data_IF_082820778341
#
_entry.id   IF_082820778341
#
_cell.length_a   1.000
_cell.length_b   1.000
_cell.length_c   1.000
_cell.angle_alpha   90.00
_cell.angle_beta   90.00
_cell.angle_gamma   90.00
#
_symmetry.space_group_name_H-M   'P 1'
#
loop_
_entity.id
_entity.type
_entity.pdbx_description
1 polymer ?
#
# COMPACT_ATOMS: atom_id res chain seq x y z
N UNK A 1 -7.22 6.93 -14.74
CA UNK A 1 -5.81 7.38 -15.36
C UNK A 1 -5.50 8.57 -13.97
N UNK A 2 -4.57 8.97 -13.76
CA UNK A 2 -3.94 10.25 -12.71
C UNK A 2 -3.91 11.62 -13.52
N UNK A 3 -4.57 12.08 -12.77
CA UNK A 3 -4.88 13.62 -13.12
C UNK A 3 -3.36 14.31 -12.81
N UNK A 4 -2.95 15.18 -13.92
CA UNK A 4 -1.38 15.93 -13.19
C UNK A 4 -1.75 16.91 -12.10
N UNK A 5 -2.94 17.32 -11.58
CA UNK A 5 -2.59 18.31 -10.57
C UNK A 5 -3.75 18.03 -9.62
N UNK A 6 -3.50 17.49 -8.58
CA UNK A 6 -4.20 17.36 -7.25
C UNK A 6 -3.04 17.52 -5.95
N UNK A 7 -3.81 17.87 -4.73
CA UNK A 7 -3.10 17.55 -3.24
C UNK A 7 -3.75 16.07 -2.70
N UNK A 8 -2.54 15.30 -2.52
CA UNK A 8 -2.28 13.79 -2.08
C UNK A 8 -2.28 13.92 -0.76
N UNK A 9 -1.92 14.58 0.01
CA UNK A 9 -1.50 14.82 1.36
C UNK A 9 -1.75 16.14 1.88
N UNK A 10 -2.68 16.29 2.95
CA UNK A 10 -2.35 17.39 3.83
C UNK A 10 -2.67 17.46 5.04
N UNK A 11 -1.50 17.79 6.14
CA UNK A 11 -1.66 17.44 7.79
C UNK A 11 -0.92 19.10 7.78
N UNK A 12 -1.66 19.53 8.69
CA UNK A 12 -1.86 20.59 9.43
C UNK A 12 -2.90 21.63 9.46
N UNK A 13 -3.00 22.85 9.76
CA UNK A 13 -4.39 23.85 10.62
C UNK A 13 -5.20 23.88 9.63
N UNK A 14 -6.39 23.86 10.15
CA UNK A 14 -7.41 23.92 9.44
C UNK A 14 -9.28 23.95 10.02
N UNK A 15 -10.02 25.61 9.75
CA UNK A 15 -10.75 25.50 10.53
C UNK A 15 -10.08 27.40 10.79
N UNK A 16 -11.03 27.68 12.05
CA UNK A 16 -11.03 29.32 12.56
C UNK A 16 -9.77 29.11 13.52
N UNK A 17 -8.86 30.34 13.12
CA UNK A 17 -7.41 29.97 13.82
C UNK A 17 -7.87 30.82 15.25
N UNK A 18 -8.81 31.44 15.66
CA UNK A 18 -9.37 32.30 16.43
C UNK A 18 -9.87 31.33 18.16
N UNK A 19 -9.91 30.00 17.31
CA UNK A 19 -10.56 28.88 18.67
C UNK A 19 -9.03 28.36 18.99
N UNK A 20 -8.15 27.81 18.24
CA UNK A 20 -6.83 27.45 18.60
C UNK A 20 -5.71 28.00 19.62
N UNK A 21 -6.01 27.33 20.69
CA UNK A 21 -5.62 28.21 22.28
C UNK A 21 -3.78 28.40 21.80
N UNK A 22 -3.33 27.53 21.18
CA UNK A 22 -1.74 27.23 20.23
C UNK A 22 -1.67 27.02 19.12
N UNK A 23 -1.32 28.03 18.64
CA UNK A 23 -1.01 28.25 17.18
C UNK A 23 0.02 27.49 16.47
N UNK A 24 -0.42 26.82 15.99
CA UNK A 24 0.82 25.42 15.24
C UNK A 24 0.77 26.00 14.05
N UNK A 25 1.42 26.71 13.61
CA UNK A 25 1.63 27.01 11.94
C UNK A 25 2.04 26.33 11.15
N UNK A 26 2.47 24.73 11.46
CA UNK A 26 3.41 24.04 11.20
C UNK A 26 2.31 22.79 10.26
N UNK A 27 2.87 22.69 8.82
CA UNK A 27 1.98 21.98 7.67
C UNK A 27 2.81 21.19 6.93
N UNK A 28 2.26 20.05 7.15
CA UNK A 28 2.68 19.08 5.41
C UNK A 28 1.87 18.77 4.23
N UNK A 29 2.51 19.50 3.07
CA UNK A 29 1.67 19.16 1.72
C UNK A 29 2.31 18.63 0.78
N UNK A 30 1.45 17.42 0.39
CA UNK A 30 2.18 16.61 -0.68
C UNK A 30 0.97 16.87 -1.68
N UNK A 31 1.63 17.05 -2.86
CA UNK A 31 0.55 16.91 -3.98
C UNK A 31 1.50 17.37 -5.45
N UNK A 32 0.52 16.84 -6.57
CA UNK A 32 1.33 16.78 -7.53
C UNK A 32 1.10 17.97 -8.60
N UNK A 33 1.65 18.44 -9.20
CA UNK A 33 1.66 19.51 -9.95
C UNK A 33 2.08 19.52 -11.56
N UNK A 34 1.24 19.50 -12.27
CA UNK A 34 1.78 19.30 -13.93
C UNK A 34 2.83 17.66 -14.06
N UNK A 35 2.04 17.18 -13.15
CA UNK A 35 2.22 15.84 -13.74
C UNK A 35 3.54 15.29 -12.22
N UNK A 36 4.09 16.29 -11.91
CA UNK A 36 5.43 16.27 -10.67
C UNK A 36 5.23 15.93 -9.47
N UNK A 37 5.99 15.02 -8.65
CA UNK A 37 5.72 15.26 -6.88
C UNK A 37 6.42 16.69 -6.72
N UNK A 38 5.68 17.08 -5.26
CA UNK A 38 6.19 18.02 -4.37
C UNK A 38 5.41 17.85 -3.18
N UNK A 39 6.27 18.10 -2.28
CA UNK A 39 6.37 18.06 -0.82
C UNK A 39 6.97 19.02 -0.21
N UNK A 40 5.89 20.13 0.73
CA UNK A 40 6.29 21.00 1.32
C UNK A 40 5.66 21.15 2.86
N UNK A 41 6.45 21.45 3.32
CA UNK A 41 6.84 21.22 4.59
C UNK A 41 6.89 23.01 5.38
N UNK A 42 6.10 22.97 6.10
CA UNK A 42 6.73 24.41 7.20
C UNK A 42 6.73 24.17 8.52
N UNK A 43 7.43 24.77 8.76
CA UNK A 43 8.05 24.74 10.76
C UNK A 43 7.84 26.15 11.52
N UNK A 44 7.09 25.97 12.24
CA UNK A 44 6.73 27.58 13.30
C UNK A 44 6.40 28.34 12.65
N UNK A 45 5.96 28.36 11.33
CA UNK A 45 5.69 29.81 10.29
C UNK A 45 6.86 30.83 9.79
N UNK A 46 7.88 29.83 10.10
CA UNK A 46 8.90 30.26 8.93
C UNK A 46 8.45 29.85 7.29
N UNK A 47 10.03 30.44 6.56
CA UNK A 47 9.39 30.07 4.81
C UNK A 47 9.25 28.30 4.94
N UNK A 48 8.16 28.07 4.22
CA UNK A 48 7.87 26.70 3.72
C UNK A 48 9.21 26.35 2.82
N UNK A 49 9.82 24.77 3.23
CA UNK A 49 10.40 24.14 2.60
C UNK A 49 9.67 23.30 1.63
N UNK A 50 9.88 23.51 -0.14
CA UNK A 50 9.36 22.80 -1.02
C UNK A 50 10.70 21.53 -1.36
N UNK A 51 10.19 20.46 -1.37
CA UNK A 51 10.93 19.33 -1.88
C UNK A 51 10.54 18.76 -3.07
N UNK A 52 10.98 19.18 -4.54
CA UNK A 52 10.72 18.81 -5.48
C UNK A 52 11.30 17.46 -6.39
N UNK A 53 10.40 17.04 -7.04
CA UNK A 53 10.80 15.86 -7.83
C UNK A 53 10.51 15.68 -9.25
N UNK A 54 11.86 16.05 -10.02
CA UNK A 54 11.69 16.64 -11.65
C UNK A 54 11.79 15.28 -12.13
N UNK A 55 10.01 14.76 -12.02
CA UNK A 55 10.22 13.42 -13.10
C UNK A 55 8.31 13.07 -12.77
N UNK A 56 8.24 12.95 -13.83
CA UNK A 56 6.48 12.86 -14.31
C UNK A 56 5.84 11.29 -13.45
N UNK A 57 5.57 11.96 -12.25
CA UNK A 57 4.46 10.88 -11.24
C UNK A 57 3.30 10.59 -11.84
N UNK A 58 2.34 11.44 -12.56
CA UNK A 58 1.21 11.26 -13.31
C UNK A 58 1.12 10.51 -14.79
N UNK A 59 1.68 9.33 -14.46
CA UNK A 59 2.36 8.24 -15.94
C UNK A 59 1.25 7.22 -16.15
N UNK A 60 0.43 7.09 -14.89
CA UNK A 60 -0.56 5.65 -14.53
C UNK A 60 -0.15 4.42 -14.19
N UNK A 61 1.31 4.79 -14.00
CA UNK A 61 1.74 3.69 -13.20
C UNK A 61 2.02 4.15 -11.24
N UNK A 62 2.19 2.61 -10.79
CA UNK A 62 2.37 3.31 -9.03
C UNK A 62 3.44 3.23 -8.60
N UNK A 63 4.07 4.82 -8.16
CA UNK A 63 5.00 5.03 -7.56
C UNK A 63 4.96 5.17 -6.17
N UNK A 64 6.23 5.13 -5.76
CA UNK A 64 6.28 4.93 -4.24
C UNK A 64 7.19 6.28 -3.47
N UNK A 65 6.50 7.08 -2.84
CA UNK A 65 7.73 8.08 -2.88
C UNK A 65 7.60 8.17 -0.69
N UNK A 66 8.86 8.32 -0.48
CA UNK A 66 9.18 8.33 0.91
C UNK A 66 9.50 9.34 1.51
N UNK A 67 8.88 10.45 2.18
CA UNK A 67 9.29 11.43 2.65
C UNK A 67 10.18 11.20 3.91
N UNK A 68 11.43 11.56 4.47
CA UNK A 68 11.91 11.62 5.97
C UNK A 68 12.47 12.94 6.27
N UNK A 69 12.32 13.19 7.58
CA UNK A 69 13.31 14.03 8.18
C UNK A 69 14.28 13.23 9.75
N UNK A 70 15.25 13.59 9.01
CA UNK A 70 16.68 13.14 10.46
C UNK A 70 16.97 14.45 10.71
N UNK A 71 16.69 15.19 11.71
CA UNK A 71 17.15 16.18 12.59
C UNK A 71 16.72 17.32 11.37
N UNK A 72 17.85 18.08 11.19
CA UNK A 72 17.37 19.24 9.74
C UNK A 72 17.10 18.92 8.68
N UNK A 73 17.94 17.40 8.08
CA UNK A 73 17.60 16.81 6.87
C UNK A 73 16.12 16.45 6.03
N UNK A 74 15.55 16.95 5.66
CA UNK A 74 14.29 16.81 5.11
C UNK A 74 14.90 15.87 3.61
N UNK A 75 14.58 14.95 3.35
CA UNK A 75 14.44 13.90 1.89
C UNK A 75 13.28 13.30 1.40
N UNK A 76 13.05 13.81 0.42
CA UNK A 76 12.29 13.09 -0.39
C UNK A 76 12.46 11.95 -1.28
N UNK A 77 12.06 10.76 -1.32
CA UNK A 77 12.57 9.74 -2.83
C UNK A 77 11.61 9.07 -3.26
N UNK A 78 11.73 9.26 -4.24
CA UNK A 78 10.59 8.62 -5.19
C UNK A 78 11.17 7.14 -5.98
N UNK A 79 10.55 5.83 -5.35
CA UNK A 79 10.83 4.62 -5.90
C UNK A 79 11.87 4.05 -5.13
N UNK A 80 12.56 3.01 -5.64
CA UNK A 80 14.12 2.96 -5.27
C UNK A 80 15.29 3.68 -5.68
N UNK A 81 14.98 4.87 -5.69
CA UNK A 81 15.99 5.34 -5.81
C UNK A 81 17.28 5.25 -5.06
N UNK A 82 18.11 4.50 -5.80
CA UNK A 82 19.59 4.29 -5.12
C UNK A 82 20.61 6.07 -5.30
N UNK A 83 21.09 6.23 -4.31
CA UNK A 83 22.05 7.26 -4.12
C UNK A 83 23.58 6.37 -4.43
N UNK A 84 24.17 6.86 -5.49
CA UNK A 84 25.62 6.98 -5.45
C UNK A 84 25.96 7.50 -5.19
N UNK A 85 26.71 7.32 -4.10
CA UNK A 85 27.16 9.09 -3.22
C UNK A 85 28.95 8.39 -3.98
N UNK A 86 29.06 9.09 -4.87
CA UNK A 86 30.51 8.92 -5.76
C UNK A 86 30.88 10.81 -5.47
N UNK A 87 30.95 11.07 -4.72
CA UNK A 87 31.86 12.26 -4.27
C UNK A 87 32.54 12.67 -2.86
N UNK A 88 33.29 11.32 -2.24
CA UNK A 88 34.24 12.07 -1.32
C UNK A 88 35.47 13.76 -2.08
N UNK A 89 34.43 14.63 -2.29
CA UNK A 89 35.12 15.71 -2.39
C UNK A 89 34.89 16.81 -1.16
N UNK A 90 35.47 16.89 -0.31
CA UNK A 90 35.72 18.49 0.21
C UNK A 90 35.36 19.97 -0.15
N UNK A 91 34.17 20.12 0.58
CA UNK A 91 34.37 21.81 0.99
C UNK A 91 32.56 22.29 0.84
N UNK A 92 32.64 22.78 2.01
CA UNK A 92 31.67 23.82 2.55
C UNK A 92 30.74 24.76 1.41
N UNK A 93 29.69 24.21 1.37
CA UNK A 93 28.50 24.89 0.72
C UNK A 93 27.53 23.97 0.54
N UNK A 94 25.97 24.32 0.67
CA UNK A 94 24.67 23.23 1.09
C UNK A 94 24.76 22.75 -0.35
N UNK A 95 25.22 21.16 0.42
CA UNK A 95 25.62 20.14 -0.86
C UNK A 95 24.00 19.38 -1.42
N UNK A 96 23.67 20.29 -1.93
CA UNK A 96 21.85 19.46 -2.70
C UNK A 96 22.60 18.20 -3.54
N UNK A 97 22.35 17.28 -3.11
CA UNK A 97 22.47 15.98 -3.98
C UNK A 97 20.81 15.43 -4.83
N UNK A 98 21.29 16.43 -5.68
CA UNK A 98 20.08 15.86 -7.12
C UNK A 98 20.23 14.80 -7.30
N UNK A 99 19.55 13.56 -7.46
CA UNK A 99 19.05 12.92 -8.65
C UNK A 99 17.97 13.12 -9.15
N UNK A 100 17.29 12.68 -10.45
CA UNK A 100 16.28 13.09 -11.02
C UNK A 100 14.97 12.19 -10.04
N UNK A 101 15.27 11.50 -8.96
CA UNK A 101 14.33 10.66 -7.96
C UNK A 101 14.64 10.63 -6.87
N UNK A 102 15.28 11.75 -6.67
CA UNK A 102 15.56 12.13 -4.90
C UNK A 102 15.91 13.69 -4.79
N UNK A 103 15.46 14.22 -4.30
CA UNK A 103 15.66 16.04 -3.36
C UNK A 103 15.80 15.71 -1.53
N UNK A 104 16.94 16.75 -1.56
CA UNK A 104 17.31 16.64 0.17
C UNK A 104 17.16 17.98 -0.11
N UNK A 105 16.71 19.05 1.26
CA UNK A 105 16.71 20.17 1.73
C UNK A 105 17.29 20.22 3.24
N UNK A 106 17.78 21.34 3.78
CA UNK A 106 17.67 22.01 5.16
C UNK A 106 16.67 22.49 5.66
N UNK A 107 16.03 21.85 6.96
CA UNK A 107 15.27 22.70 7.40
C UNK A 107 15.58 24.00 7.68
N UNK A 108 14.76 25.11 8.03
CA UNK A 108 15.06 26.17 8.26
C UNK A 108 16.04 26.30 9.96
N UNK A 109 15.29 25.47 10.78
CA UNK A 109 16.23 25.27 12.16
C UNK A 109 16.46 23.78 12.49
N UNK A 110 17.51 23.61 12.95
CA UNK A 110 18.54 22.64 13.51
C UNK A 110 17.20 21.24 13.99
N UNK A 111 16.22 21.59 15.40
CA UNK A 111 15.89 20.82 15.92
C UNK A 111 14.47 21.27 16.22
N UNK A 112 14.07 21.07 15.01
CA UNK A 112 12.31 21.71 15.25
C UNK A 112 11.32 20.33 14.12
N UNK A 113 11.12 19.24 15.14
CA UNK A 113 10.03 18.49 14.88
C UNK A 113 8.74 19.24 14.16
N UNK A 114 8.27 18.32 13.09
CA UNK A 114 7.02 18.87 12.56
C UNK A 114 5.77 18.64 13.68
N UNK A 115 5.17 19.62 14.09
CA UNK A 115 4.18 19.47 15.43
C UNK A 115 2.68 19.68 14.51
N UNK A 116 2.90 18.54 14.11
CA UNK A 116 0.57 18.60 13.90
C UNK A 116 0.02 17.99 14.79
N UNK A 117 -1.09 18.71 14.73
CA UNK A 117 -2.26 17.74 15.64
C UNK A 117 -3.60 17.61 14.87
N UNK A 118 -3.72 17.68 13.74
CA UNK A 118 -5.38 18.19 13.25
C UNK A 118 -5.17 16.53 11.91
N UNK A 119 -6.35 16.16 11.99
CA UNK A 119 -6.63 14.91 10.99
C UNK A 119 -5.75 15.32 9.64
N UNK A 120 -5.38 14.27 9.58
CA UNK A 120 -4.68 13.75 8.13
C UNK A 120 -5.45 13.61 7.23
N UNK A 121 -5.46 14.08 5.95
CA UNK A 121 -5.99 14.12 4.86
C UNK A 121 -5.75 13.67 3.85
N UNK A 122 -6.71 12.69 2.92
CA UNK A 122 -5.81 12.13 1.91
C UNK A 122 -6.57 12.69 0.42
N UNK A 123 -6.21 12.77 -0.84
CA UNK A 123 -7.09 13.00 -2.31
C UNK A 123 -7.56 14.10 -2.52
N UNK A 124 -7.48 14.76 -1.29
CA UNK A 124 -7.91 16.32 -1.52
C UNK A 124 -7.49 17.16 0.16
N UNK A 125 -8.08 18.39 0.15
CA UNK A 125 -8.76 19.22 1.22
C UNK A 125 -10.31 19.34 1.84
N UNK A 126 -11.06 18.97 3.01
CA UNK A 126 -11.78 18.62 3.54
C UNK A 126 -12.78 20.49 3.28
N UNK A 127 -13.68 19.91 2.65
CA UNK A 127 -14.66 21.60 3.00
C UNK A 127 -15.10 21.95 4.12
N UNK A 128 -14.89 23.15 4.39
CA UNK A 128 -15.28 23.91 5.89
C UNK A 128 -16.11 24.97 5.39
N UNK A 129 -17.12 24.23 4.92
CA UNK A 129 -18.30 25.39 4.15
C UNK A 129 -18.41 26.08 3.19
N UNK A 130 -17.66 25.83 2.74
CA UNK A 130 -16.82 26.42 1.34
C UNK A 130 -15.82 27.35 1.26
N UNK A 131 -14.95 27.78 2.58
CA UNK A 131 -14.25 28.31 2.89
C UNK A 131 -12.25 27.99 3.35
N UNK A 132 -12.26 27.51 1.82
CA UNK A 132 -10.71 27.23 1.51
C UNK A 132 -10.23 28.40 2.40
N UNK A 133 -10.72 29.65 2.38
CA UNK A 133 -10.04 30.27 3.45
C UNK A 133 -9.27 30.21 5.20
N UNK A 134 -9.95 29.02 5.40
CA UNK A 134 -9.63 28.37 6.61
C UNK A 134 -8.16 27.45 6.33
N UNK A 135 -7.55 27.44 5.65
CA UNK A 135 -6.59 26.70 5.20
C UNK A 135 -5.49 27.78 4.89
N UNK A 136 -3.96 27.39 5.52
CA UNK A 136 -3.01 28.16 5.21
C UNK A 136 -2.94 29.11 3.60
N UNK A 137 -1.91 30.08 3.50
CA UNK A 137 -2.09 30.70 2.02
C UNK A 137 -1.34 29.89 1.30
N UNK A 138 -0.58 29.32 2.00
CA UNK A 138 0.67 28.90 0.92
C UNK A 138 -0.21 27.08 0.65
N UNK A 139 -0.67 26.76 1.51
CA UNK A 139 -1.59 25.65 1.09
C UNK A 139 -2.60 25.59 0.10
N UNK A 140 -3.31 26.70 0.02
CA UNK A 140 -4.50 27.88 -1.01
C UNK A 140 -3.59 28.02 -2.22
N UNK A 141 -2.20 27.97 -2.64
CA UNK A 141 -1.66 28.31 -3.51
C UNK A 141 -1.25 27.11 -4.33
N UNK A 142 -1.08 25.70 -3.93
CA UNK A 142 -1.56 24.44 -4.71
C UNK A 142 -2.50 23.79 -4.69
N UNK A 143 -3.17 24.37 -3.76
CA UNK A 143 -4.42 23.14 -3.55
C UNK A 143 -5.51 23.62 -4.63
N UNK A 144 -5.48 23.72 -5.93
CA UNK A 144 -5.79 24.18 -7.09
C UNK A 144 -6.78 23.27 -7.05
N UNK A 145 -6.67 21.55 -6.95
CA UNK A 145 -7.41 20.80 -7.20
C UNK A 145 -7.35 19.49 -6.19
N UNK A 146 -8.68 18.81 -6.32
CA UNK A 146 -8.33 17.72 -5.36
C UNK A 146 -7.77 16.14 -6.16
N UNK A 147 -6.90 15.40 -6.01
CA UNK A 147 -6.35 14.37 -6.37
C UNK A 147 -7.28 12.93 -7.08
N UNK A 148 -7.46 13.07 -8.50
CA UNK A 148 -8.22 11.79 -8.76
C UNK A 148 -6.99 11.09 -9.28
N UNK A 149 -6.76 9.66 -8.77
CA UNK A 149 -5.72 8.40 -8.72
C UNK A 149 -6.21 8.09 -7.59
N UNK A 150 -4.97 6.92 -7.30
CA UNK A 150 -5.18 5.61 -6.63
C UNK A 150 -3.88 5.80 -5.40
N UNK A 151 -3.96 5.71 -3.71
CA UNK A 151 -3.19 5.51 -3.35
C UNK A 151 -3.81 4.22 -2.08
N UNK A 152 -2.21 3.59 -1.96
CA UNK A 152 -2.38 2.66 -1.39
C UNK A 152 -0.96 2.22 -0.09
N UNK A 153 -0.98 2.08 0.79
CA UNK A 153 0.36 1.61 2.13
C UNK A 153 0.75 2.82 1.78
N UNK A 154 -0.28 3.85 2.61
CA UNK A 154 -0.13 4.72 3.24
C UNK A 154 0.63 4.30 5.00
N UNK A 155 2.03 5.21 5.27
CA UNK A 155 2.66 4.65 6.61
C UNK A 155 3.28 5.96 6.83
N UNK A 156 2.83 6.26 7.83
CA UNK A 156 3.43 7.32 8.90
C UNK A 156 3.62 7.13 10.39
N UNK A 157 5.41 7.78 10.40
CA UNK A 157 6.22 7.23 11.45
C UNK A 157 6.15 5.70 12.15
N UNK A 158 5.87 5.18 11.17
CA UNK A 158 6.11 3.37 11.12
C UNK A 158 4.35 2.64 11.74
N UNK A 159 3.20 3.73 11.76
CA UNK A 159 2.14 2.91 11.84
C UNK A 159 1.14 3.15 10.09
N UNK A 160 1.35 1.91 9.78
CA UNK A 160 0.23 1.40 9.12
C UNK A 160 -1.24 2.07 8.97
N UNK A 161 -1.92 3.00 8.28
CA UNK A 161 -3.15 3.52 8.24
C UNK A 161 -4.12 2.86 7.64
N UNK A 162 -5.07 2.57 8.12
CA UNK A 162 -6.50 1.62 7.30
C UNK A 162 -7.19 2.73 6.35
N UNK A 163 -6.72 2.39 5.18
CA UNK A 163 -7.09 3.51 3.90
C UNK A 163 -8.55 2.61 3.66
N UNK A 164 -9.05 1.29 4.01
CA UNK A 164 -9.96 0.67 3.73
C UNK A 164 -11.36 1.48 4.85
N UNK A 165 -11.22 1.91 6.15
CA UNK A 165 -11.58 2.43 7.00
C UNK A 165 -11.55 3.55 7.80
N UNK A 166 -11.50 4.71 6.38
CA UNK A 166 -11.26 6.09 6.87
C UNK A 166 -13.11 6.84 7.79
N UNK A 167 -11.96 7.42 9.15
CA UNK A 167 -13.16 8.38 10.06
C UNK A 167 -14.12 9.11 8.89
N UNK A 168 -13.61 9.37 7.97
CA UNK A 168 -14.37 10.43 7.13
C UNK A 168 -14.35 10.14 5.61
N UNK A 169 -15.17 9.90 4.33
CA UNK A 169 -14.86 10.11 3.03
C UNK A 169 -15.86 10.54 2.52
N UNK A 170 -15.45 11.12 1.12
CA UNK A 170 -16.35 11.99 0.47
C UNK A 170 -15.47 11.87 -1.09
N UNK A 171 -16.44 11.11 -2.15
CA UNK A 171 -15.93 10.70 -3.31
C UNK A 171 -14.93 9.84 -3.52
N UNK A 172 -14.61 9.18 -2.34
CA UNK A 172 -13.92 8.18 -2.74
C UNK A 172 -14.69 6.90 -2.78
N UNK A 173 -13.70 5.79 -3.34
CA UNK A 173 -14.49 4.42 -3.13
C UNK A 173 -13.24 3.53 -3.02
N UNK A 174 -13.41 2.49 -2.44
CA UNK A 174 -12.59 1.31 -2.23
C UNK A 174 -12.01 0.64 -3.25
N UNK A 175 -10.82 0.54 -3.63
CA UNK A 175 -9.99 -0.54 -4.55
C UNK A 175 -9.33 0.51 -5.40
N UNK A 176 -8.73 0.22 -6.70
CA UNK A 176 -8.46 0.70 -7.69
C UNK A 176 -8.06 0.15 -8.78
N UNK A 177 -9.15 0.40 -9.85
CA UNK A 177 -9.57 0.25 -10.82
C UNK A 177 -8.85 0.93 -11.82
N UNK A 178 -7.10 0.36 -12.04
CA UNK A 178 -6.39 1.14 -12.96
C UNK A 178 -6.57 1.30 -14.60
N UNK A 179 -7.92 0.14 -14.78
CA UNK A 179 -8.61 0.01 -15.96
C UNK A 179 -10.19 -0.22 -16.53
N UNK A 180 -10.56 0.78 -16.33
CA UNK A 180 -11.52 0.43 -17.57
C UNK A 180 -11.36 -0.21 -18.50
N UNK A 181 -11.50 -1.51 -18.99
CA UNK A 181 -10.72 -2.31 -19.58
C UNK A 181 -10.19 -2.70 -19.74
N UNK A 182 -9.44 -4.46 -19.99
CA UNK A 182 -8.24 -5.19 -20.72
C UNK A 182 -7.12 -5.52 -19.76
N UNK A 183 -7.12 -5.72 -18.12
CA UNK A 183 -6.32 -5.95 -17.97
C UNK A 183 -6.65 -7.92 -18.03
N UNK A 184 -7.43 -8.36 -18.06
CA UNK A 184 -8.02 -9.51 -18.93
C UNK A 184 -9.22 -9.43 -19.78
N UNK A 185 -8.81 -8.65 -20.92
CA UNK A 185 -9.49 -8.94 -22.40
C UNK A 185 -8.89 -9.69 -22.89
N UNK A 186 -9.47 -10.97 -23.04
CA UNK A 186 -9.43 -11.94 -24.37
C UNK A 186 -9.36 -11.26 -25.84
N UNK A 187 -8.54 -10.42 -26.63
CA UNK A 187 -9.13 -10.10 -27.76
C UNK A 187 -8.72 -11.67 -28.33
N UNK A 188 -9.60 -12.25 -28.88
CA UNK A 188 -9.61 -12.91 -30.12
C UNK A 188 -9.05 -12.78 -31.19
N UNK A 189 -8.11 -13.26 -31.29
CA UNK A 189 -7.25 -13.94 -32.49
C UNK A 189 -5.85 -12.88 -32.73
N UNK A 190 -5.35 -13.78 -32.09
CA UNK A 190 -3.20 -12.87 -32.53
C UNK A 190 -2.41 -13.33 -31.10
N UNK A 191 -1.52 -14.21 -31.85
CA UNK A 191 -0.52 -14.79 -30.72
C UNK A 191 0.59 -13.91 -30.40
N UNK A 192 -0.05 -13.95 -29.20
CA UNK A 192 1.23 -12.97 -28.13
C UNK A 192 2.21 -14.63 -27.54
N UNK A 193 3.44 -13.55 -28.12
CA UNK A 193 4.52 -14.53 -27.43
C UNK A 193 4.48 -14.92 -26.10
N UNK A 194 4.32 -16.07 -25.29
CA UNK A 194 5.07 -16.16 -23.87
C UNK A 194 6.10 -15.99 -23.81
N UNK A 195 6.88 -14.99 -23.31
CA UNK A 195 8.16 -15.04 -23.12
C UNK A 195 8.03 -14.59 -21.45
N UNK A 196 8.77 -15.47 -20.58
CA UNK A 196 8.57 -15.54 -19.30
C UNK A 196 10.20 -15.03 -19.15
N UNK A 197 10.45 -13.41 -18.99
CA UNK A 197 11.55 -13.13 -18.71
C UNK A 197 11.24 -11.41 -18.24
N UNK A 198 11.11 -11.46 -17.20
CA UNK A 198 11.16 -10.18 -16.14
C UNK A 198 12.38 -11.09 -14.99
N UNK A 199 13.80 -10.80 -15.11
CA UNK A 199 14.50 -11.11 -14.27
C UNK A 199 14.36 -9.53 -13.44
N UNK A 200 13.78 -10.09 -12.12
CA UNK A 200 13.67 -9.04 -11.36
C UNK A 200 14.85 -9.83 -9.82
N UNK A 201 15.77 -8.91 -9.71
CA UNK A 201 16.69 -9.91 -8.50
C UNK A 201 15.79 -9.53 -7.55
N UNK A 202 15.77 -10.80 -6.26
CA UNK A 202 15.43 -11.31 -5.04
C UNK A 202 16.64 -10.40 -4.30
N UNK A 203 16.18 -9.30 -3.70
CA UNK A 203 17.29 -9.04 -2.76
C UNK A 203 16.36 -9.30 -1.44
N UNK A 204 16.98 -10.07 -0.51
CA UNK A 204 16.83 -10.65 0.66
C UNK A 204 16.58 -9.03 1.50
N UNK A 205 15.73 -9.18 2.39
CA UNK A 205 15.68 -8.34 3.54
C UNK A 205 14.32 -9.55 4.46
N UNK A 206 15.23 -9.77 5.31
CA UNK A 206 14.62 -11.26 6.30
C UNK A 206 15.01 -10.08 7.37
N UNK A 207 13.69 -9.63 7.85
CA UNK A 207 13.94 -9.66 9.35
C UNK A 207 12.82 -10.15 10.02
N UNK A 208 13.36 -11.01 11.00
CA UNK A 208 12.65 -12.04 11.62
C UNK A 208 11.76 -11.25 12.86
N UNK A 209 10.37 -11.48 12.88
CA UNK A 209 9.90 -12.06 14.05
C UNK A 209 8.36 -12.16 13.87
N UNK A 210 8.20 -13.69 13.19
CA UNK A 210 6.92 -13.92 13.04
C UNK A 210 6.98 -14.70 11.72
N UNK A 211 6.43 -15.88 11.49
CA UNK A 211 6.09 -16.36 10.18
C UNK A 211 5.14 -17.01 9.54
N UNK A 212 5.40 -15.60 8.14
CA UNK A 212 4.40 -15.26 7.11
C UNK A 212 5.01 -14.79 6.30
N UNK A 213 5.06 -15.72 4.92
CA UNK A 213 5.62 -15.07 3.70
C UNK A 213 4.47 -14.34 3.16
N UNK A 214 5.20 -12.91 3.33
CA UNK A 214 4.72 -12.04 2.81
C UNK A 214 5.52 -11.52 1.47
N UNK A 215 4.81 -11.37 0.62
CA UNK A 215 4.96 -10.99 -0.64
C UNK A 215 4.75 -9.66 -0.86
N UNK A 216 6.21 -9.14 -0.34
CA UNK A 216 5.84 -7.45 0.11
C UNK A 216 6.41 -6.52 -1.62
N UNK A 217 6.50 -7.52 -2.65
CA UNK A 217 7.16 -6.98 -4.25
C UNK A 217 5.77 -6.93 -4.71
N UNK A 218 5.32 -5.96 -4.61
CA UNK A 218 4.20 -6.09 -5.12
C UNK A 218 3.74 -6.17 -7.15
N UNK A 219 5.05 -6.79 -7.65
CA UNK A 219 4.19 -7.49 -8.91
C UNK A 219 3.36 -7.86 -9.16
N UNK A 220 2.37 -7.22 -10.10
CA UNK A 220 0.94 -8.06 -10.09
C UNK A 220 1.44 -9.02 -11.69
N UNK A 221 0.69 -10.30 -11.11
CA UNK A 221 0.85 -11.37 -12.00
C UNK A 221 -0.61 -11.75 -12.40
N UNK A 222 -0.53 -11.82 -13.97
CA UNK A 222 -2.26 -11.92 -14.38
C UNK A 222 -2.01 -13.69 -15.17
N UNK A 223 -2.86 -14.39 -14.63
CA UNK A 223 -3.09 -15.39 -14.68
C UNK A 223 -4.01 -15.82 -15.80
N UNK A 224 -4.05 -15.77 -17.00
CA UNK A 224 -4.93 -16.17 -18.18
C UNK A 224 -5.31 -17.51 -18.52
N UNK A 225 -4.45 -18.59 -18.23
CA UNK A 225 -4.26 -20.11 -18.53
C UNK A 225 -4.19 -21.04 -17.80
N UNK A 226 -4.71 -20.47 -16.23
CA UNK A 226 -4.43 -21.61 -14.86
C UNK A 226 -2.88 -22.14 -14.70
N UNK A 227 -1.90 -21.06 -15.07
CA UNK A 227 -0.56 -21.04 -14.62
C UNK A 227 -0.63 -20.75 -12.64
N UNK A 228 0.46 -21.29 -12.47
CA UNK A 228 0.60 -21.52 -10.66
C UNK A 228 2.01 -21.05 -10.76
N UNK A 229 2.59 -20.69 -9.38
CA UNK A 229 4.08 -20.12 -8.87
C UNK A 229 4.27 -20.74 -7.91
N UNK A 230 5.21 -21.22 -7.87
CA UNK A 230 5.37 -22.91 -6.62
C UNK A 230 6.85 -22.27 -6.12
N UNK A 231 6.82 -21.89 -5.12
CA UNK A 231 7.70 -21.17 -4.23
C UNK A 231 8.16 -22.27 -3.19
N UNK A 232 9.56 -22.75 -3.07
CA UNK A 232 9.95 -23.98 -2.22
C UNK A 232 10.86 -22.71 -1.06
N UNK A 233 10.42 -23.27 0.66
CA UNK A 233 11.14 -22.90 1.34
C UNK A 233 12.31 -23.63 2.06
N UNK A 234 13.47 -23.13 2.22
CA UNK A 234 14.49 -23.54 2.37
C UNK A 234 14.25 -23.83 4.05
N UNK A 235 13.42 -23.54 5.00
CA UNK A 235 13.11 -23.28 6.49
C UNK A 235 12.03 -23.44 6.68
N UNK A 236 11.64 -24.57 7.07
CA UNK A 236 10.05 -24.64 7.76
C UNK A 236 9.65 -23.94 8.97
N UNK A 237 9.17 -22.79 8.89
CA UNK A 237 8.83 -21.42 9.85
C UNK A 237 8.10 -22.28 11.35
N UNK A 238 8.19 -21.88 12.44
CA UNK A 238 7.24 -22.65 13.64
C UNK A 238 5.88 -22.56 13.18
N UNK A 239 5.53 -23.88 13.30
CA UNK A 239 3.97 -24.37 13.42
C UNK A 239 3.12 -23.57 14.54
N UNK A 240 3.36 -22.46 15.02
CA UNK A 240 2.24 -21.79 15.70
C UNK A 240 1.56 -20.83 15.65
N UNK A 241 1.90 -19.84 14.29
CA UNK A 241 0.97 -18.76 13.54
C UNK A 241 1.47 -19.66 11.80
N UNK A 242 0.13 -18.78 11.33
CA UNK A 242 0.44 -19.49 9.40
C UNK A 242 -0.60 -18.72 9.19
N UNK A 243 -0.36 -17.79 8.10
CA UNK A 243 -0.95 -16.74 7.74
C UNK A 243 -0.73 -16.60 6.10
N UNK A 244 -1.80 -16.63 5.08
CA UNK A 244 -1.95 -16.61 3.59
C UNK A 244 -2.79 -15.59 3.55
N UNK A 245 -1.62 -14.59 3.06
CA UNK A 245 -2.65 -12.76 2.33
C UNK A 245 -2.28 -12.35 1.20
N UNK A 246 -3.68 -12.77 0.02
CA UNK A 246 -3.76 -12.47 -1.15
C UNK A 246 -4.32 -10.78 -0.94
N UNK A 247 -4.15 -10.22 -2.27
CA UNK A 247 -5.13 -8.90 -2.95
C UNK A 247 -5.06 -9.70 -4.58
N UNK A 248 -6.41 -9.95 -5.26
CA UNK A 248 -6.31 -10.52 -6.41
C UNK A 248 -7.65 -9.88 -6.52
N UNK A 249 -7.65 -10.28 -8.19
CA UNK A 249 -9.16 -10.06 -9.20
C UNK A 249 -9.66 -11.29 -9.55
N UNK A 250 -11.60 -11.32 -8.96
CA UNK A 250 -11.75 -12.81 -9.09
C UNK A 250 -11.53 -12.42 -10.45
N UNK A 251 -11.89 -11.93 -11.46
CA UNK A 251 -12.09 -12.05 -13.45
C UNK A 251 -13.01 -12.95 -13.54
N UNK A 252 -13.53 -13.64 -14.41
CA UNK A 252 -14.68 -14.10 -14.84
C UNK A 252 -14.62 -15.64 -14.43
N UNK A 253 -13.58 -16.61 -13.51
CA UNK A 253 -13.87 -17.63 -13.27
C UNK A 253 -14.63 -17.48 -12.13
N UNK A 254 -15.99 -18.23 -11.77
CA UNK A 254 -16.49 -17.95 -10.54
C UNK A 254 -15.41 -18.99 -9.04
N UNK A 255 -15.07 -19.76 -9.83
CA UNK A 255 -13.94 -20.82 -8.51
C UNK A 255 -12.49 -20.49 -9.25
N UNK A 256 -11.80 -20.71 -8.59
CA UNK A 256 -10.09 -20.56 -9.03
C UNK A 256 -9.18 -21.18 -7.32
N UNK A 257 -7.80 -21.60 -7.16
CA UNK A 257 -7.32 -21.21 -5.97
C UNK A 257 -6.48 -20.68 -6.41
N UNK A 258 -6.58 -19.57 -5.14
CA UNK A 258 -5.87 -18.58 -4.72
C UNK A 258 -4.22 -18.36 -4.52
N UNK A 259 -4.72 -19.29 -2.98
CA UNK A 259 -3.18 -19.93 -2.50
C UNK A 259 -3.03 -20.88 -1.83
N UNK A 260 -2.07 -21.79 -1.86
CA UNK A 260 -1.64 -23.07 -1.01
C UNK A 260 -0.48 -23.39 -0.53
N UNK A 261 -0.49 -24.03 0.34
CA UNK A 261 1.04 -23.99 1.51
C UNK A 261 0.63 -25.63 1.84
N UNK A 262 2.04 -26.56 1.27
CA UNK A 262 2.00 -27.87 1.76
C UNK A 262 3.34 -28.23 2.33
N UNK A 263 3.38 -29.11 3.49
CA UNK A 263 4.88 -29.11 4.29
C UNK A 263 5.58 -30.61 3.66
N UNK A 264 6.73 -30.29 3.18
CA UNK A 264 7.67 -31.09 2.71
C UNK A 264 8.46 -32.37 3.15
N UNK A 265 8.42 -32.32 4.27
CA UNK A 265 8.54 -33.48 4.23
C UNK A 265 7.57 -34.19 5.89
N UNK A 266 7.20 -35.68 5.78
CA UNK A 266 6.16 -36.05 6.83
C UNK A 266 4.85 -36.25 6.32
N UNK A 267 4.29 -36.53 7.06
CA UNK A 267 2.41 -36.60 6.40
C UNK A 267 2.17 -34.83 6.18
N UNK A 268 1.68 -35.02 5.05
CA UNK A 268 1.07 -33.27 4.49
C UNK A 268 -0.05 -32.35 5.13
N UNK A 269 0.83 -32.06 6.28
CA UNK A 269 0.10 -30.81 6.53
C UNK A 269 -0.79 -30.15 5.27
N UNK A 270 -1.53 -29.32 5.56
CA UNK A 270 -1.74 -28.23 4.29
C UNK A 270 -2.83 -27.20 4.91
N UNK A 271 -2.34 -26.09 4.33
CA UNK A 271 -3.34 -24.91 4.00
C UNK A 271 -3.87 -24.39 2.92
N UNK A 272 -4.96 -23.94 2.42
CA UNK A 272 -5.80 -23.46 1.20
C UNK A 272 -6.18 -22.02 1.29
N UNK A 273 -6.59 -21.54 0.03
CA UNK A 273 -7.53 -20.38 -0.07
C UNK A 273 -8.26 -20.44 -1.35
N UNK A 274 -9.28 -20.68 -1.15
CA UNK A 274 -10.42 -21.05 -2.92
C UNK A 274 -11.09 -19.77 -3.30
N UNK A 275 -11.01 -19.71 -4.23
CA UNK A 275 -12.43 -18.46 -4.41
C UNK A 275 -13.61 -19.89 -5.03
N UNK A 276 -14.79 -20.21 -4.13
CA UNK A 276 -15.57 -21.07 -5.13
C UNK A 276 -17.01 -20.40 -5.13
N UNK A 277 -17.58 -20.51 -6.72
CA UNK A 277 -18.96 -19.64 -7.46
C UNK A 277 -18.63 -18.25 -6.44
N UNK A 278 -17.83 -17.18 -6.95
CA UNK A 278 -17.44 -15.69 -6.00
C UNK A 278 -17.64 -15.80 -4.50
N UNK A 279 -17.69 -16.95 -3.54
CA UNK A 279 -17.40 -17.07 -2.42
C UNK A 279 -15.68 -17.05 -1.81
N UNK A 280 -15.43 -16.79 -0.72
CA UNK A 280 -14.35 -17.48 -0.06
C UNK A 280 -14.05 -18.17 0.52
N UNK A 281 -13.39 -19.19 0.63
CA UNK A 281 -13.14 -20.60 1.36
C UNK A 281 -11.80 -21.13 1.72
N UNK A 282 -11.45 -21.02 2.99
CA UNK A 282 -10.36 -21.17 3.89
C UNK A 282 -10.26 -22.84 4.24
N UNK A 283 -9.65 -23.55 3.82
CA UNK A 283 -9.00 -24.86 4.23
C UNK A 283 -7.39 -25.15 5.11
N UNK A 284 -7.91 -25.76 6.08
CA UNK A 284 -6.43 -26.59 6.51
C UNK A 284 -6.94 -27.87 7.25
N UNK A 285 -5.68 -28.50 7.26
CA UNK A 285 -5.64 -29.99 7.58
C UNK A 285 -3.76 -30.17 8.23
N UNK A 286 -3.99 -30.25 9.81
CA UNK A 286 -2.82 -29.88 10.80
C UNK A 286 -2.43 -31.93 10.94
N UNK A 287 -3.53 -32.75 10.73
CA UNK A 287 -3.72 -33.94 11.38
C UNK A 287 -2.77 -34.85 10.43
N UNK A 288 -1.79 -35.87 10.71
CA UNK A 288 -0.84 -36.59 9.83
C UNK A 288 -1.51 -37.83 9.67
N UNK A 289 -2.70 -38.23 10.44
CA UNK A 289 -2.63 -39.46 10.01
C UNK A 289 -4.55 -40.00 10.65
N UNK A 290 -5.38 -40.07 9.25
CA UNK A 290 -7.23 -40.12 9.95
C UNK A 290 -7.09 -40.91 10.74
N UNK A 291 -8.06 -40.50 12.11
CA UNK A 291 -8.82 -41.37 13.06
C UNK A 291 -9.89 -42.12 12.10
N UNK A 292 -9.67 -43.46 12.34
CA UNK A 292 -10.40 -44.43 11.30
C UNK A 292 -11.00 -43.17 10.35
N UNK A 293 -9.81 -43.52 8.67
CA UNK A 293 -9.58 -43.55 7.94
C UNK A 293 -10.31 -41.89 7.58
N UNK A 294 -10.81 -40.64 8.59
CA UNK A 294 -10.95 -39.68 8.16
C UNK A 294 -10.44 -38.83 8.50
N UNK A 295 -9.72 -37.91 7.20
CA UNK A 295 -9.36 -36.53 7.91
C UNK A 295 -10.24 -35.22 7.60
N UNK A 296 -10.66 -34.62 8.99
CA UNK A 296 -11.40 -33.76 9.22
C UNK A 296 -10.82 -31.98 8.97
N UNK A 297 -10.89 -31.77 7.55
CA UNK A 297 -9.95 -30.64 7.63
C UNK A 297 -10.93 -29.28 8.17
N UNK A 298 -10.36 -28.55 8.27
CA UNK A 298 -10.78 -27.23 9.06
C UNK A 298 -11.54 -26.40 7.86
N UNK A 299 -12.56 -25.78 7.77
CA UNK A 299 -13.28 -25.15 6.63
C UNK A 299 -13.69 -23.97 7.30
N UNK A 300 -13.44 -22.89 6.56
CA UNK A 300 -14.05 -21.78 6.92
C UNK A 300 -14.73 -21.08 5.93
N UNK A 301 -16.08 -20.82 5.59
CA UNK A 301 -16.33 -19.87 3.84
C UNK A 301 -17.32 -18.56 4.55
N UNK A 302 -16.92 -17.71 3.91
CA UNK A 302 -17.69 -16.74 3.66
C UNK A 302 -18.71 -16.30 2.56
N UNK A 303 -19.94 -17.02 2.66
CA UNK A 303 -21.27 -16.98 2.03
C UNK A 303 -20.97 -15.84 1.07
N UNK A 304 -21.03 -14.21 1.98
CA UNK A 304 -21.01 -12.89 1.76
C UNK A 304 -19.68 -12.26 1.99
N UNK A 305 -19.37 -11.40 1.22
CA UNK A 305 -19.66 -10.99 -0.17
C UNK A 305 -19.82 -11.84 -1.45
N UNK A 306 -20.26 -11.96 -2.18
CA UNK A 306 -20.15 -12.44 -3.31
C UNK A 306 -19.16 -11.48 -4.38
N UNK A 307 -18.06 -12.20 -4.43
CA UNK A 307 -16.70 -11.48 -5.40
C UNK A 307 -17.60 -10.59 -6.53
N UNK A 308 -16.74 -9.60 -7.12
CA UNK A 308 -17.29 -8.89 -8.75
C UNK A 308 -16.24 -9.19 -9.07
N UNK A 309 -16.34 -9.65 -10.70
CA UNK A 309 -15.15 -9.97 -11.28
C UNK A 309 -14.25 -9.34 -11.89
N UNK A 310 -14.76 -7.80 -12.01
CA UNK A 310 -13.83 -6.60 -12.12
C UNK A 310 -13.42 -5.77 -10.94
N UNK A 311 -13.95 -6.65 -9.05
CA UNK A 311 -13.70 -5.77 -8.38
C UNK A 311 -12.29 -6.07 -7.41
N UNK A 312 -11.21 -5.63 -7.21
CA UNK A 312 -9.93 -6.58 -6.46
C UNK A 312 -10.49 -6.53 -5.22
N UNK A 313 -10.08 -7.57 -4.30
CA UNK A 313 -10.32 -7.87 -3.09
C UNK A 313 -9.21 -8.35 -2.65
N UNK A 314 -8.77 -7.47 -0.87
CA UNK A 314 -7.38 -8.23 -0.57
C UNK A 314 -8.66 -9.76 0.92
N UNK A 315 -7.95 -10.87 1.16
CA UNK A 315 -8.27 -11.84 1.54
C UNK A 315 -7.22 -12.39 2.33
N UNK A 316 -7.53 -12.29 3.66
CA UNK A 316 -6.73 -12.49 4.96
C UNK A 316 -7.19 -13.86 5.53
N UNK A 317 -6.45 -15.39 5.48
CA UNK A 317 -6.37 -16.17 6.25
C UNK A 317 -5.27 -16.37 7.24
N UNK A 318 -5.93 -16.77 8.65
CA UNK A 318 -4.49 -16.43 9.96
C UNK A 318 -5.43 -17.93 10.31
N UNK A 319 -4.26 -18.74 10.76
CA UNK A 319 -4.22 -19.79 11.86
C UNK A 319 -3.53 -19.61 12.86
N UNK A 320 -4.29 -19.53 14.07
CA UNK A 320 -3.14 -19.76 15.63
C UNK A 320 -3.55 -20.83 15.79
N UNK A 321 -2.51 -21.22 17.04
CA UNK A 321 -3.09 -22.61 18.08
C UNK A 321 -4.63 -22.85 18.10
N UNK A 322 -5.24 -22.16 18.62
CA UNK A 322 -6.29 -22.02 19.12
C UNK A 322 -7.54 -21.58 18.34
N UNK A 323 -7.27 -20.98 17.20
CA UNK A 323 -8.61 -20.58 16.38
C UNK A 323 -8.22 -20.44 15.05
N UNK A 324 -8.55 -20.38 14.20
CA UNK A 324 -8.61 -19.65 12.52
C UNK A 324 -10.07 -18.38 12.28
N UNK A 325 -8.91 -17.56 11.46
CA UNK A 325 -9.67 -16.40 10.92
C UNK A 325 -9.77 -16.24 9.12
N UNK A 326 -10.90 -15.81 9.02
CA UNK A 326 -10.89 -15.31 7.61
C UNK A 326 -11.64 -13.95 7.26
N UNK A 327 -10.60 -13.57 6.28
CA UNK A 327 -11.88 -11.80 6.38
C UNK A 327 -11.58 -11.59 4.72
N UNK A 328 -12.30 -10.69 4.24
CA UNK A 328 -12.30 -10.28 3.18
C UNK A 328 -12.60 -8.54 3.15
N UNK A 329 -11.37 -8.06 2.84
CA UNK A 329 -10.99 -6.73 3.19
C UNK A 329 -11.13 -6.41 4.47
N UNK A 330 -10.76 -6.80 5.32
CA UNK A 330 -11.29 -6.65 6.76
C UNK A 330 -12.81 -6.41 7.86
N UNK A 331 -13.59 -6.27 6.56
CA UNK A 331 -15.01 -5.58 6.57
C UNK A 331 -15.78 -7.14 6.64
N UNK A 332 -15.95 -8.09 6.02
CA UNK A 332 -16.01 -9.55 6.37
C UNK A 332 -15.36 -10.16 7.05
N UNK A 333 -16.02 -11.23 8.01
CA UNK A 333 -14.90 -12.28 8.72
C UNK A 333 -15.88 -13.20 9.52
N UNK A 334 -14.97 -14.37 9.35
CA UNK A 334 -15.26 -15.31 10.12
C UNK A 334 -14.33 -16.28 11.10
N UNK A 335 -14.21 -16.27 12.29
CA UNK A 335 -13.73 -16.84 13.07
C UNK A 335 -14.05 -17.78 13.67
N UNK A 336 -13.24 -18.96 13.60
CA UNK A 336 -13.70 -20.09 14.54
C UNK A 336 -12.45 -21.18 15.27
N UNK A 337 -13.08 -21.27 16.34
CA UNK A 337 -11.92 -21.55 17.52
C UNK A 337 -12.10 -23.40 17.66
N UNK A 338 -10.53 -24.14 17.91
CA UNK A 338 -10.18 -25.23 17.18
C UNK A 338 -9.89 -26.10 18.44
#
# INVERSE_FOLDING_TARGET
MTKQDGVILYNGPMGDPKQDILNYNDYLLIYIEQGMLHAVLQFNGKEPVDLFIEQMVADGRFHRFTLTQQHKKLRLVLDDCTSIDSSSSSKLNQKISNNNCMMAKDAPDDDERLNIATPLQLGGLASLGGALEEYPRAVRAHALANFVGCTRELVVNFDHYDLYRPVYVEQSVPGCSLFWGSACSTSEGGNVDSSPNVNIPLSNSLESSGGGVSITSGGNFCYGHGECIVESMDQQPPYKDSRLRLLFLPGSSANGQLASALSQSGPTASMRLDMIRFTTKATFDLTPQPINGQSMPVELELPEPKLNHSVPYFIDFRRTPSSAHLSIDGQYSIQKEL
#
